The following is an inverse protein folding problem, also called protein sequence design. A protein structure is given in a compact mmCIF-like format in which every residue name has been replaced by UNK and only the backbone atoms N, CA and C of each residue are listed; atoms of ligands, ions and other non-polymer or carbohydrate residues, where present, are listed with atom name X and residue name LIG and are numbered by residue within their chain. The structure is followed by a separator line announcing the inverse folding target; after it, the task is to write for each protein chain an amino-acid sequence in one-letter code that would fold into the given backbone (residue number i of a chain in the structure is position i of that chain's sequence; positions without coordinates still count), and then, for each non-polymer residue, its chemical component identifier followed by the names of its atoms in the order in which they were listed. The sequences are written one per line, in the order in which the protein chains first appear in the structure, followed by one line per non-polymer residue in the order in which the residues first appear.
data_IF_526310435438
#
_entry.id   IF_526310435438
#
_cell.length_a   1.000
_cell.length_b   1.000
_cell.length_c   1.000
_cell.angle_alpha   90.00
_cell.angle_beta   90.00
_cell.angle_gamma   90.00
#
_symmetry.space_group_name_H-M   'P 1'
#
loop_
_entity.id
_entity.type
_entity.pdbx_description
1 polymer ?
#
# COMPACT_ATOMS: atom_id res chain seq x y z
N UNK A 1 34.55 42.16 -3.59
CA UNK A 1 32.78 42.24 -3.60
C UNK A 1 32.76 42.75 -1.46
N UNK A 2 32.50 43.90 -1.60
CA UNK A 2 32.39 44.39 -0.08
C UNK A 2 31.56 42.90 0.94
N UNK A 3 32.47 42.80 2.10
CA UNK A 3 31.67 41.86 2.87
C UNK A 3 29.59 42.17 2.86
N UNK A 4 29.25 43.22 3.08
CA UNK A 4 28.14 43.65 3.15
C UNK A 4 27.25 42.75 2.02
N UNK A 5 27.35 43.45 1.02
CA UNK A 5 27.02 42.82 -0.44
C UNK A 5 26.99 41.16 -0.70
N UNK A 6 27.97 40.78 -0.36
CA UNK A 6 28.07 39.34 0.05
C UNK A 6 27.13 38.72 0.61
N UNK A 7 27.04 39.35 2.25
CA UNK A 7 25.88 38.63 2.74
C UNK A 7 23.84 39.03 2.60
N UNK A 8 24.08 40.63 2.18
CA UNK A 8 23.04 40.81 1.23
C UNK A 8 22.52 39.59 0.01
N UNK A 9 23.48 39.63 -0.80
CA UNK A 9 23.43 38.62 -1.67
C UNK A 9 22.69 36.85 -1.67
N UNK A 10 23.53 36.59 0.00
CA UNK A 10 23.38 35.41 0.05
C UNK A 10 22.07 35.29 1.21
N UNK A 11 21.49 36.21 1.58
CA UNK A 11 20.27 36.38 2.19
C UNK A 11 18.91 36.60 1.40
N UNK A 12 19.23 37.23 0.19
CA UNK A 12 17.94 37.43 -0.76
C UNK A 12 18.26 35.96 -1.82
N UNK A 13 18.60 35.29 -1.61
CA UNK A 13 19.02 33.78 -2.49
C UNK A 13 18.46 32.98 -1.34
N UNK A 14 18.55 33.03 0.01
CA UNK A 14 17.89 32.29 0.80
C UNK A 14 16.66 32.75 0.78
N UNK A 15 16.04 33.75 1.19
CA UNK A 15 14.58 34.44 0.92
C UNK A 15 13.66 33.89 -0.28
N UNK A 16 14.93 33.89 -1.34
CA UNK A 16 14.05 33.31 -3.20
C UNK A 16 13.96 31.99 -2.82
N UNK A 17 14.61 31.30 -1.91
CA UNK A 17 14.51 29.93 -2.31
C UNK A 17 13.41 29.11 -1.00
N UNK A 18 13.47 29.59 0.11
CA UNK A 18 12.12 29.54 0.82
C UNK A 18 11.46 29.84 0.42
N UNK A 19 10.90 31.40 -0.26
CA UNK A 19 9.48 31.77 -1.21
C UNK A 19 9.20 30.84 -2.22
N UNK A 20 10.29 30.38 -2.90
CA UNK A 20 9.98 28.92 -4.13
C UNK A 20 9.67 28.16 -3.62
N UNK A 21 9.88 27.71 -2.71
CA UNK A 21 9.44 26.15 -2.12
C UNK A 21 8.31 26.09 -0.96
N UNK A 22 7.98 27.55 -0.61
CA UNK A 22 6.50 27.47 -0.03
C UNK A 22 5.02 27.70 -1.27
N UNK A 23 6.02 27.88 -2.35
CA UNK A 23 5.09 27.71 -3.96
C UNK A 23 4.98 26.64 -4.12
N UNK A 24 6.36 25.95 -4.40
CA UNK A 24 6.40 24.68 -5.06
C UNK A 24 6.27 23.56 -4.45
N UNK A 25 6.12 23.56 -3.14
CA UNK A 25 5.54 22.16 -2.41
C UNK A 25 4.35 21.92 -2.24
N UNK A 26 3.72 23.07 -1.85
CA UNK A 26 1.80 22.98 -1.81
C UNK A 26 1.42 22.22 -3.40
N UNK A 27 1.92 22.96 -4.29
CA UNK A 27 1.71 22.94 -5.85
C UNK A 27 2.27 21.16 -6.09
N UNK A 28 2.95 20.91 -5.67
CA UNK A 28 3.60 19.77 -6.13
C UNK A 28 2.92 18.29 -5.22
N UNK A 29 2.49 18.78 -3.87
CA UNK A 29 1.58 17.86 -3.64
C UNK A 29 0.29 17.84 -4.02
N UNK A 30 -0.28 18.47 -4.76
CA UNK A 30 -1.72 18.33 -5.12
C UNK A 30 -1.62 16.82 -6.24
N UNK A 31 -2.68 16.11 -6.04
CA UNK A 31 -3.20 14.81 -6.85
C UNK A 31 -2.89 15.22 -8.08
N UNK A 32 -3.17 16.50 -8.62
CA UNK A 32 -3.45 17.08 -9.92
C UNK A 32 -1.83 17.13 -10.94
N UNK A 33 -1.04 17.47 -9.83
CA UNK A 33 0.33 17.97 -10.28
C UNK A 33 1.22 16.28 -10.84
N UNK A 34 0.75 15.15 -9.97
CA UNK A 34 0.79 14.31 -10.40
C UNK A 34 0.35 13.53 -11.71
N UNK A 35 -0.72 13.61 -11.82
CA UNK A 35 -1.90 13.61 -12.65
C UNK A 35 -1.47 13.89 -14.20
N UNK A 36 -0.82 15.00 -14.07
CA UNK A 36 0.04 15.74 -15.18
C UNK A 36 0.79 14.80 -15.76
N UNK A 37 1.62 13.30 -15.42
CA UNK A 37 2.68 12.85 -15.98
C UNK A 37 1.78 11.33 -16.56
N UNK A 38 1.19 11.08 -17.67
CA UNK A 38 0.91 9.85 -18.31
C UNK A 38 0.87 8.83 -18.05
N UNK A 39 2.12 8.82 -17.27
CA UNK A 39 2.35 7.14 -16.43
C UNK A 39 1.78 6.81 -15.16
N UNK A 40 1.50 8.24 -14.70
CA UNK A 40 0.34 7.99 -13.43
C UNK A 40 -1.26 8.38 -13.57
N UNK A 41 -1.53 8.79 -14.82
CA UNK A 41 -2.86 9.05 -15.32
C UNK A 41 -3.88 7.72 -14.70
N UNK A 42 -3.14 6.55 -14.91
CA UNK A 42 -4.72 5.42 -14.42
C UNK A 42 -4.13 5.38 -12.66
N UNK A 43 -3.39 5.49 -12.67
CA UNK A 43 -3.16 5.41 -10.70
C UNK A 43 -3.85 6.75 -10.14
N UNK A 44 -4.27 7.89 -10.19
CA UNK A 44 -5.08 9.13 -10.73
C UNK A 44 -6.55 8.50 -10.44
N UNK A 45 -6.62 8.23 -11.54
CA UNK A 45 -7.97 7.86 -11.82
C UNK A 45 -8.81 6.64 -10.84
N UNK A 46 -7.94 5.50 -10.49
CA UNK A 46 -8.69 4.78 -9.46
C UNK A 46 -8.18 5.15 -8.23
N UNK A 47 -7.67 6.11 -8.02
CA UNK A 47 -7.00 7.04 -6.50
C UNK A 47 -8.77 7.39 -6.40
N UNK A 48 -9.20 8.34 -7.08
CA UNK A 48 -10.32 9.49 -7.23
C UNK A 48 -11.88 9.18 -7.41
N UNK A 49 -11.55 7.54 -7.57
CA UNK A 49 -12.90 6.59 -7.05
C UNK A 49 -12.87 6.01 -5.79
N UNK A 50 -11.74 6.00 -5.14
CA UNK A 50 -11.39 5.19 -3.91
C UNK A 50 -12.04 5.96 -2.83
N UNK A 51 -11.52 5.01 -2.03
CA UNK A 51 -12.28 5.53 -0.69
C UNK A 51 -11.05 7.37 0.28
N UNK A 52 -10.13 6.22 -0.15
CA UNK A 52 -8.93 7.61 -0.15
C UNK A 52 -8.93 9.21 -0.96
N UNK A 53 -10.01 9.29 -1.87
CA UNK A 53 -10.31 10.31 -2.76
C UNK A 53 -10.30 12.07 -2.20
N UNK A 54 -9.97 11.94 -0.74
CA UNK A 54 -9.71 13.06 -0.28
C UNK A 54 -8.72 13.55 0.08
N UNK A 55 -7.71 12.50 0.25
CA UNK A 55 -6.41 13.06 0.83
C UNK A 55 -5.15 12.92 -0.64
N UNK A 56 -3.93 13.67 -0.32
CA UNK A 56 -3.07 14.09 -1.29
C UNK A 56 -2.28 12.97 -1.26
N UNK A 57 -1.96 12.26 -2.55
CA UNK A 57 -0.79 11.38 -2.96
C UNK A 57 0.02 11.34 -2.22
N UNK A 58 0.99 12.04 -1.74
CA UNK A 58 2.14 12.74 -0.93
C UNK A 58 1.76 12.02 0.40
N UNK A 59 0.25 12.23 0.88
CA UNK A 59 0.16 11.37 2.30
C UNK A 59 -0.19 10.01 2.30
N UNK A 60 0.27 9.60 1.17
CA UNK A 60 0.94 7.85 1.26
C UNK A 60 2.30 7.60 0.59
N UNK A 61 2.58 8.04 -0.10
CA UNK A 61 4.01 8.74 -1.23
C UNK A 61 5.10 9.19 -0.32
N UNK A 62 5.08 9.60 0.96
CA UNK A 62 6.13 10.22 1.33
C UNK A 62 5.93 10.02 2.54
N UNK A 63 7.21 9.68 2.97
CA UNK A 63 7.21 8.97 4.82
C UNK A 63 7.44 10.45 5.43
N UNK A 64 7.03 10.25 6.68
CA UNK A 64 6.86 10.97 7.78
C UNK A 64 8.35 11.27 8.00
N UNK A 65 8.49 12.80 8.51
CA UNK A 65 9.79 13.31 8.90
C UNK A 65 10.64 13.50 7.94
N UNK A 66 11.68 14.41 8.34
CA UNK A 66 12.69 15.25 7.44
C UNK A 66 13.43 14.61 6.05
N UNK A 67 13.82 12.77 6.75
CA UNK A 67 14.51 12.25 6.26
C UNK A 67 13.29 11.67 5.40
N UNK A 68 12.48 10.99 5.42
CA UNK A 68 11.37 10.56 4.55
C UNK A 68 10.97 11.31 3.27
N UNK A 69 10.72 12.63 3.55
CA UNK A 69 10.56 13.75 2.97
C UNK A 69 11.69 13.80 1.54
N UNK A 70 12.79 14.06 2.19
CA UNK A 70 14.13 14.19 1.31
C UNK A 70 14.42 13.22 0.70
N UNK A 71 14.04 11.88 1.03
CA UNK A 71 14.21 10.77 0.18
C UNK A 71 12.96 10.45 -0.81
N UNK A 72 12.14 10.76 -0.51
CA UNK A 72 10.96 10.09 -1.27
C UNK A 72 9.90 11.25 -1.79
N UNK A 73 10.02 12.75 -1.20
CA UNK A 73 9.89 13.64 -1.79
C UNK A 73 10.88 14.56 -3.18
N UNK A 74 11.81 14.56 -2.43
CA UNK A 74 13.01 15.30 -3.47
C UNK A 74 14.23 14.64 -4.27
N UNK A 75 14.72 13.56 -3.88
CA UNK A 75 15.45 12.92 -4.24
C UNK A 75 14.57 11.62 -5.25
N UNK A 76 13.34 11.27 -5.37
CA UNK A 76 12.83 10.03 -5.79
C UNK A 76 12.11 10.66 -7.00
N UNK A 77 11.43 12.12 -6.36
CA UNK A 77 10.64 13.33 -7.45
C UNK A 77 11.70 13.74 -8.10
N UNK A 78 12.78 13.90 -7.94
CA UNK A 78 13.68 14.41 -8.80
C UNK A 78 14.62 13.44 -9.91
N UNK A 79 14.32 12.07 -9.47
CA UNK A 79 14.71 10.94 -10.46
C UNK A 79 13.55 10.74 -11.17
N UNK A 80 12.58 10.34 -10.91
CA UNK A 80 11.00 10.38 -11.55
C UNK A 80 11.18 11.26 -12.70
N UNK A 81 11.02 12.67 -12.29
CA UNK A 81 11.26 14.40 -13.22
C UNK A 81 12.36 13.59 -14.31
N UNK A 82 13.70 13.41 -13.84
CA UNK A 82 14.74 13.12 -15.23
C UNK A 82 14.39 11.76 -15.89
N UNK A 83 13.83 10.86 -15.35
CA UNK A 83 13.60 9.84 -16.14
C UNK A 83 12.20 9.90 -17.56
N UNK A 84 11.05 10.65 -16.39
CA UNK A 84 10.41 11.10 -17.69
C UNK A 84 10.98 12.10 -18.60
N UNK A 85 11.90 12.57 -18.51
CA UNK A 85 12.17 13.61 -19.34
C UNK A 85 13.49 13.54 -20.24
N UNK A 86 14.33 12.60 -20.04
CA UNK A 86 15.77 12.25 -20.38
C UNK A 86 15.39 10.76 -20.91
N UNK A 87 14.75 10.11 -20.21
CA UNK A 87 15.15 8.77 -20.35
C UNK A 87 13.72 7.50 -20.76
N UNK A 88 13.44 6.68 -20.34
CA UNK A 88 12.80 6.00 -20.93
C UNK A 88 11.63 5.40 -19.85
N UNK A 89 10.44 6.10 -19.37
CA UNK A 89 9.42 6.34 -18.01
C UNK A 89 9.31 4.27 -17.90
N UNK A 90 8.90 4.36 -16.81
CA UNK A 90 8.32 2.64 -16.17
C UNK A 90 7.04 2.74 -17.07
N UNK A 91 6.47 1.48 -17.47
CA UNK A 91 5.51 1.08 -18.24
C UNK A 91 4.35 1.16 -17.31
N UNK A 92 3.03 1.13 -17.50
CA UNK A 92 2.28 1.59 -16.34
C UNK A 92 1.82 0.20 -15.56
N UNK A 93 1.99 -0.61 -16.18
CA UNK A 93 1.52 -2.08 -15.56
C UNK A 93 2.71 -2.74 -14.84
N UNK A 94 3.93 -1.87 -14.94
CA UNK A 94 5.45 -2.43 -13.70
C UNK A 94 5.61 -1.41 -13.19
N UNK A 95 4.85 -0.52 -12.76
CA UNK A 95 4.87 0.94 -11.55
C UNK A 95 4.92 -0.13 -10.35
N UNK A 96 6.19 0.15 -9.38
CA UNK A 96 6.33 -0.40 -8.21
C UNK A 96 6.61 0.73 -7.25
N UNK A 97 5.89 0.71 -6.80
CA UNK A 97 5.60 1.89 -4.98
C UNK A 97 6.12 0.64 -3.63
N UNK A 98 6.48 1.35 -2.85
CA UNK A 98 6.54 0.81 -1.53
C UNK A 98 6.13 2.14 -0.45
N UNK A 99 5.36 1.77 -0.10
CA UNK A 99 4.48 2.73 0.85
C UNK A 99 5.01 2.10 2.05
N UNK A 100 5.25 2.88 3.33
CA UNK A 100 5.88 2.79 4.53
C UNK A 100 4.51 2.62 5.55
N UNK A 101 4.42 1.66 6.27
CA UNK A 101 3.23 1.47 7.14
C UNK A 101 2.87 2.67 8.38
N UNK A 102 4.15 3.31 8.41
CA UNK A 102 3.65 4.11 9.21
C UNK A 102 3.46 5.68 8.71
N UNK A 103 3.07 5.46 7.24
CA UNK A 103 1.87 6.05 6.97
C UNK A 103 0.43 5.99 7.15
N UNK A 104 0.00 4.85 7.06
CA UNK A 104 -1.22 3.59 7.59
C UNK A 104 -1.39 4.56 8.53
N UNK A 105 -0.46 3.83 9.59
CA UNK A 105 -0.46 4.07 10.74
C UNK A 105 -0.61 5.17 11.67
N UNK A 106 -0.43 6.65 10.96
CA UNK A 106 -0.42 8.13 11.07
C UNK A 106 -2.41 8.41 11.43
N UNK A 107 -3.19 7.51 10.84
CA UNK A 107 -4.04 7.50 10.89
C UNK A 107 -5.04 6.28 11.39
N UNK A 108 -4.84 5.37 10.85
CA UNK A 108 -4.92 3.88 11.18
C UNK A 108 -4.56 3.23 12.24
N UNK A 109 -4.11 3.94 13.56
CA UNK A 109 -3.38 3.65 14.68
C UNK A 109 -4.05 2.48 15.39
N UNK A 110 -5.37 2.10 15.30
CA UNK A 110 -6.26 1.31 16.03
C UNK A 110 -6.17 0.29 15.54
N UNK A 111 -5.81 -0.40 14.21
CA UNK A 111 -6.21 -1.33 13.62
C UNK A 111 -5.10 -2.28 13.58
N UNK A 112 -4.16 -2.40 14.73
CA UNK A 112 -3.59 -3.43 15.42
C UNK A 112 -4.18 -4.08 16.43
N UNK A 113 -5.35 -3.60 17.23
CA UNK A 113 -6.52 -3.85 18.47
C UNK A 113 -7.15 -5.38 17.37
N UNK A 114 -6.97 -4.98 15.88
CA UNK A 114 -7.92 -6.32 15.22
C UNK A 114 -7.44 -7.30 14.94
N UNK A 115 -7.85 -8.34 15.58
CA UNK A 115 -7.28 -9.86 15.20
C UNK A 115 -8.15 -10.38 14.28
N UNK A 116 -9.23 -10.18 14.29
CA UNK A 116 -10.97 -10.94 13.73
C UNK A 116 -11.47 -9.52 12.92
N UNK A 117 -11.62 -10.52 11.74
CA UNK A 117 -13.05 -9.52 10.89
C UNK A 117 -14.14 -9.86 11.25
N UNK A 118 -15.15 -9.06 11.53
CA UNK A 118 -16.54 -9.11 12.27
C UNK A 118 -17.41 -9.73 10.71
N UNK A 119 -17.69 -10.92 11.05
CA UNK A 119 -18.97 -11.52 10.63
C UNK A 119 -19.42 -10.70 8.77
N UNK A 120 -20.58 -9.76 9.64
CA UNK A 120 -20.68 -8.65 8.42
C UNK A 120 -19.72 -7.95 7.46
N UNK A 121 -18.76 -8.11 7.62
CA UNK A 121 -17.73 -7.28 6.61
C UNK A 121 -17.16 -8.53 6.05
N UNK A 122 -17.30 -9.94 5.91
CA UNK A 122 -16.83 -11.18 5.31
C UNK A 122 -18.07 -11.36 3.91
N UNK A 123 -17.39 -12.19 3.33
CA UNK A 123 -18.61 -12.48 2.09
C UNK A 123 -18.79 -13.73 2.33
N UNK A 124 -19.84 -14.56 2.15
CA UNK A 124 -19.88 -15.92 2.26
C UNK A 124 -19.18 -16.55 1.43
N UNK A 125 -18.62 -17.72 1.68
CA UNK A 125 -18.82 -18.64 2.83
C UNK A 125 -17.91 -18.75 4.21
N UNK A 126 -17.23 -17.75 3.95
CA UNK A 126 -16.14 -17.14 4.92
C UNK A 126 -16.85 -16.60 6.12
N UNK A 127 -17.78 -15.82 6.14
CA UNK A 127 -18.89 -14.99 7.26
C UNK A 127 -19.20 -16.17 8.20
N UNK A 128 -19.39 -17.35 7.73
CA UNK A 128 -20.00 -18.54 8.32
C UNK A 128 -19.18 -19.11 9.42
N UNK A 129 -17.75 -19.04 8.67
CA UNK A 129 -16.75 -19.70 9.69
C UNK A 129 -15.72 -18.58 9.98
N UNK A 130 -15.32 -17.12 9.71
CA UNK A 130 -14.84 -16.11 10.48
C UNK A 130 -13.47 -15.91 9.86
N UNK A 131 -12.48 -15.43 9.98
CA UNK A 131 -11.61 -14.44 9.57
C UNK A 131 -10.65 -14.04 10.56
N UNK A 132 -9.20 -14.91 10.57
CA UNK A 132 -8.63 -14.32 11.80
C UNK A 132 -7.70 -13.74 11.19
N UNK A 133 -7.33 -12.73 11.50
CA UNK A 133 -5.88 -11.75 10.94
C UNK A 133 -5.51 -10.51 12.31
N UNK A 134 -5.03 -11.43 12.82
CA UNK A 134 -3.79 -10.62 14.05
C UNK A 134 -3.28 -9.36 12.89
N UNK A 135 -3.40 -8.73 13.15
CA UNK A 135 -2.63 -7.35 12.39
C UNK A 135 -0.98 -6.92 12.91
N UNK A 136 -1.62 -6.93 14.38
CA UNK A 136 -0.35 -6.87 15.43
C UNK A 136 0.78 -7.77 15.11
N UNK A 137 0.31 -9.52 15.23
CA UNK A 137 1.40 -10.46 14.94
C UNK A 137 2.00 -10.54 13.65
N UNK A 138 1.13 -10.38 12.43
CA UNK A 138 1.53 -9.93 11.37
C UNK A 138 2.98 -9.12 11.21
N UNK A 139 2.90 -7.56 11.59
CA UNK A 139 3.23 -6.42 11.75
C UNK A 139 4.46 -7.03 12.76
N UNK A 140 4.46 -7.29 13.88
CA UNK A 140 5.38 -8.11 14.42
C UNK A 140 6.15 -9.37 13.44
N UNK A 141 5.59 -9.83 12.99
CA UNK A 141 6.50 -10.99 12.29
C UNK A 141 6.93 -10.53 10.85
N UNK A 142 6.37 -9.03 10.18
CA UNK A 142 7.28 -8.70 9.21
C UNK A 142 8.25 -7.90 9.64
N UNK A 143 8.18 -7.41 11.00
CA UNK A 143 9.52 -6.84 11.15
C UNK A 143 10.42 -7.64 11.89
N UNK A 144 10.22 -9.16 11.98
CA UNK A 144 11.04 -10.00 12.25
C UNK A 144 11.97 -10.79 11.46
N UNK A 145 11.25 -10.51 10.15
CA UNK A 145 10.93 -11.32 8.74
C UNK A 145 12.46 -10.32 7.86
N UNK A 146 12.07 -8.86 8.36
CA UNK A 146 13.10 -8.12 7.81
C UNK A 146 12.91 -7.49 6.11
N UNK A 147 11.89 -7.83 5.56
CA UNK A 147 12.08 -8.35 4.02
C UNK A 147 11.01 -7.60 3.52
N UNK A 148 10.80 -6.31 4.07
CA UNK A 148 10.50 -4.52 3.45
C UNK A 148 8.63 -5.17 3.80
N UNK A 149 8.45 -5.93 4.47
CA UNK A 149 7.01 -6.26 4.48
C UNK A 149 6.42 -4.99 5.62
N UNK A 150 4.60 -5.12 4.79
CA UNK A 150 3.95 -4.38 6.11
C UNK A 150 2.51 -3.92 5.26
N UNK A 151 1.61 -3.10 5.90
CA UNK A 151 0.62 -2.92 5.24
C UNK A 151 -0.18 -3.25 3.50
N UNK A 152 0.43 -2.53 2.87
CA UNK A 152 0.26 -2.78 1.20
C UNK A 152 1.01 -4.46 0.97
N UNK A 153 1.79 -5.40 1.83
CA UNK A 153 1.86 -6.69 1.74
C UNK A 153 0.46 -7.22 1.33
N UNK A 154 -0.29 -7.19 2.21
CA UNK A 154 -1.80 -7.37 1.94
C UNK A 154 -2.81 -6.50 1.72
N UNK A 155 -2.72 -5.17 1.89
CA UNK A 155 -4.01 -3.96 1.31
C UNK A 155 -3.03 -3.12 0.30
N UNK A 156 -2.62 -4.28 -0.98
CA UNK A 156 -1.39 -3.33 -1.81
C UNK A 156 -2.57 -2.62 -3.11
N UNK A 157 -3.44 -2.76 -2.89
CA UNK A 157 -4.66 -2.37 -3.77
C UNK A 157 -5.57 -1.12 -3.55
N UNK A 158 -5.66 -0.50 -1.91
CA UNK A 158 -6.12 0.41 -1.47
C UNK A 158 -6.46 1.53 -2.37
N UNK A 159 -6.17 2.09 -3.10
CA UNK A 159 -6.38 2.99 -3.62
C UNK A 159 -6.06 2.90 -5.42
N UNK A 160 -5.34 1.66 -5.83
CA UNK A 160 -4.90 1.77 -6.79
C UNK A 160 -5.29 0.65 -7.91
N UNK A 161 -6.79 -0.54 -7.09
CA UNK A 161 -7.42 -1.45 -7.64
C UNK A 161 -8.53 -1.71 -7.59
N UNK A 162 -9.26 -1.68 -8.64
CA UNK A 162 -11.13 -2.32 -8.41
C UNK A 162 -11.04 -3.05 -7.56
N UNK A 163 -12.44 -2.85 -6.54
CA UNK A 163 -12.80 -3.79 -5.39
C UNK A 163 -13.40 -5.13 -6.18
N UNK A 164 -12.67 -6.63 -5.71
CA UNK A 164 -12.90 -7.80 -6.25
C UNK A 164 -14.44 -7.92 -6.04
N UNK A 165 -15.25 -8.32 -7.06
CA UNK A 165 -16.47 -8.75 -7.23
C UNK A 165 -17.62 -7.95 -6.28
N UNK A 166 -16.97 -6.35 -6.58
CA UNK A 166 -18.22 -5.68 -6.11
C UNK A 166 -18.05 -5.45 -4.15
N UNK A 167 -17.22 -6.14 -3.43
CA UNK A 167 -17.29 -5.89 -2.21
C UNK A 167 -16.60 -4.17 -2.01
N UNK A 168 -17.30 -3.40 -1.19
CA UNK A 168 -17.36 -2.15 -0.68
C UNK A 168 -15.36 -1.68 -0.31
N UNK A 169 -14.86 -3.09 0.01
CA UNK A 169 -13.39 -3.04 0.37
C UNK A 169 -12.55 -3.81 -0.20
N UNK A 170 -11.18 -3.75 -0.76
CA UNK A 170 -10.27 -5.01 -1.67
C UNK A 170 -9.65 -5.23 -0.19
N UNK A 171 -10.51 -6.52 0.21
CA UNK A 171 -10.35 -8.03 0.74
C UNK A 171 -8.91 -8.29 0.29
N UNK A 172 -7.78 -8.83 1.06
CA UNK A 172 -6.61 -9.76 0.64
C UNK A 172 -7.57 -10.73 -0.51
N UNK A 173 -6.70 -11.13 -1.08
CA UNK A 173 -6.98 -12.86 -1.68
C UNK A 173 -7.13 -14.23 -1.03
N UNK A 174 -8.04 -14.14 -0.65
CA UNK A 174 -7.93 -15.71 0.24
C UNK A 174 -7.77 -16.69 -1.03
N UNK A 175 -8.18 -18.41 -0.26
CA UNK A 175 -7.27 -19.39 -1.09
C UNK A 175 -8.44 -19.59 -2.57
N UNK A 176 -8.13 -19.73 -3.55
CA UNK A 176 -8.15 -19.30 -4.89
C UNK A 176 -9.28 -20.38 -5.30
N UNK A 177 -8.46 -21.53 -4.45
CA UNK A 177 -9.80 -22.69 -4.93
C UNK A 177 -11.08 -22.99 -4.25
N UNK A 178 -11.16 -21.97 -3.22
CA UNK A 178 -12.41 -21.84 -2.38
C UNK A 178 -13.67 -21.28 -2.52
N UNK A 179 -12.75 -20.16 -3.59
CA UNK A 179 -13.36 -19.04 -4.07
C UNK A 179 -14.84 -19.28 -5.21
N UNK A 180 -15.76 -18.99 -5.20
CA UNK A 180 -17.18 -20.01 -5.93
C UNK A 180 -17.02 -18.71 -7.19
N UNK A 181 -15.95 -17.86 -6.51
CA UNK A 181 -16.53 -16.86 -8.25
C UNK A 181 -15.10 -16.64 -8.44
N UNK A 182 -14.02 -16.96 -9.46
CA UNK A 182 -12.86 -16.92 -9.72
C UNK A 182 -12.73 -15.62 -10.29
N UNK A 183 -11.97 -14.57 -10.06
CA UNK A 183 -11.52 -13.33 -10.26
C UNK A 183 -9.92 -13.31 -11.00
N UNK A 184 -9.78 -12.56 -12.08
CA UNK A 184 -8.38 -12.46 -12.34
C UNK A 184 -7.87 -11.23 -13.02
N UNK A 185 -7.02 -10.51 -12.34
CA UNK A 185 -6.66 -9.08 -12.60
C UNK A 185 -7.04 -9.19 -13.74
N UNK A 186 -7.16 -7.59 -14.18
CA UNK A 186 -6.82 -7.01 -15.81
C UNK A 186 -5.30 -6.24 -16.56
N UNK A 187 -4.58 -6.37 -15.33
CA UNK A 187 -3.15 -6.33 -15.66
C UNK A 187 -2.74 -7.78 -17.07
N UNK A 188 -1.89 -6.74 -17.54
CA UNK A 188 -0.85 -8.03 -18.76
C UNK A 188 -0.37 -9.16 -18.18
N UNK A 189 -0.04 -10.65 -18.70
CA UNK A 189 0.72 -11.31 -18.10
C UNK A 189 2.46 -10.74 -17.77
N UNK A 190 2.91 -11.42 -16.95
CA UNK A 190 4.17 -11.05 -16.59
C UNK A 190 4.47 -9.42 -15.88
N UNK A 191 3.31 -8.83 -15.99
CA UNK A 191 3.60 -7.69 -15.32
C UNK A 191 3.23 -7.01 -14.14
N UNK A 192 4.27 -6.44 -13.38
CA UNK A 192 4.74 -6.34 -11.75
C UNK A 192 2.51 -6.33 -10.87
N UNK A 193 2.33 -5.36 -11.49
CA UNK A 193 1.08 -5.12 -10.79
C UNK A 193 0.14 -6.48 -11.15
N UNK A 194 0.15 -7.26 -12.13
CA UNK A 194 -0.75 -8.35 -12.19
C UNK A 194 0.14 -9.43 -11.02
N UNK A 195 1.40 -9.63 -10.94
CA UNK A 195 2.10 -10.17 -9.35
C UNK A 195 1.53 -10.01 -8.76
N UNK A 196 1.48 -8.57 -8.48
CA UNK A 196 0.97 -7.75 -7.24
C UNK A 196 -0.67 -8.19 -6.59
N UNK A 197 -1.43 -8.11 -7.64
CA UNK A 197 -2.85 -8.45 -7.81
C UNK A 197 -3.17 -10.10 -7.44
N UNK A 198 -2.21 -10.84 -7.29
CA UNK A 198 -2.58 -12.40 -7.28
C UNK A 198 -1.94 -13.01 -6.29
N UNK A 199 -1.09 -12.08 -5.04
CA UNK A 199 -0.47 -12.37 -4.35
C UNK A 199 -1.96 -12.66 -3.24
N UNK A 200 -1.45 -13.78 -2.17
CA UNK A 200 -2.64 -14.22 -1.48
C UNK A 200 -1.90 -14.86 0.25
N UNK A 201 -2.42 -15.28 1.19
CA UNK A 201 -1.98 -15.37 2.66
C UNK A 201 -0.95 -16.35 1.84
N UNK A 202 -0.94 -17.23 1.22
CA UNK A 202 -0.11 -19.09 0.98
C UNK A 202 1.58 -18.41 0.92
N UNK A 203 1.85 -17.00 0.60
CA UNK A 203 2.86 -17.43 0.22
C UNK A 203 3.78 -16.60 1.64
N UNK A 204 2.99 -16.85 2.48
CA UNK A 204 4.17 -16.92 3.90
C UNK A 204 3.30 -18.25 4.45
N UNK A 205 2.03 -18.53 4.41
CA UNK A 205 1.46 -19.48 4.71
C UNK A 205 2.01 -20.68 4.03
N UNK A 206 3.44 -20.89 3.18
CA UNK A 206 3.78 -22.28 2.83
C UNK A 206 3.83 -23.18 3.23
N UNK A 207 3.72 -23.57 4.70
CA UNK A 207 3.72 -24.94 5.92
C UNK A 207 5.60 -24.99 5.80
N UNK A 208 6.43 -23.78 5.19
CA UNK A 208 8.04 -23.69 5.75
C UNK A 208 7.80 -22.57 6.33
N UNK A 209 7.88 -21.59 6.20
CA UNK A 209 7.80 -20.60 6.98
C UNK A 209 7.33 -20.46 7.82
N UNK A 210 8.47 -19.89 8.95
CA UNK A 210 8.48 -20.01 10.45
C UNK A 210 8.67 -18.38 11.27
N UNK A 211 7.80 -18.28 12.12
CA UNK A 211 7.37 -17.48 13.62
C UNK A 211 7.18 -17.90 14.58
N UNK A 212 8.70 -17.03 15.40
CA UNK A 212 8.77 -17.56 16.95
C UNK A 212 8.78 -19.03 17.29
N UNK A 213 9.50 -19.73 16.01
CA UNK A 213 9.93 -21.91 16.02
C UNK A 213 8.76 -22.32 15.39
N UNK A 214 7.36 -21.97 15.23
CA UNK A 214 6.15 -22.18 14.67
C UNK A 214 5.91 -21.92 12.97
N UNK A 215 5.85 -23.01 13.01
CA UNK A 215 5.41 -23.42 11.11
C UNK A 215 4.04 -22.61 10.86
N UNK A 216 3.84 -21.62 9.63
CA UNK A 216 3.32 -20.82 9.06
C UNK A 216 2.15 -21.78 8.36
N UNK A 217 1.31 -22.50 9.24
CA UNK A 217 0.76 -23.68 8.32
C UNK A 217 -0.51 -23.29 7.46
N UNK A 218 -1.52 -24.47 6.66
CA UNK A 218 -2.44 -23.51 6.23
C UNK A 218 -3.75 -24.59 6.53
N UNK A 219 -4.21 -25.01 7.89
CA UNK A 219 -4.77 -25.68 8.65
C UNK A 219 -6.01 -24.39 9.09
N UNK A 220 -7.08 -24.75 8.72
CA UNK A 220 -8.32 -24.21 8.58
C UNK A 220 -8.83 -23.45 10.03
N UNK A 221 -8.38 -23.51 11.43
CA UNK A 221 -7.96 -23.53 12.55
C UNK A 221 -7.10 -22.24 12.55
N UNK A 222 -6.00 -21.68 11.64
CA UNK A 222 -5.20 -21.03 11.54
C UNK A 222 -5.97 -19.98 10.89
N UNK A 223 -6.67 -19.71 10.51
CA UNK A 223 -7.23 -18.91 9.63
C UNK A 223 -8.97 -18.65 10.08
N UNK A 224 -9.62 -19.73 10.49
CA UNK A 224 -10.65 -19.54 10.75
C UNK A 224 -11.32 -19.83 12.17
N UNK A 225 -12.48 -19.03 13.00
CA UNK A 225 -12.78 -19.42 14.21
C UNK A 225 -13.00 -20.74 14.49
N UNK A 226 -12.39 -21.85 15.12
CA UNK A 226 -12.22 -23.21 15.20
C UNK A 226 -14.01 -23.56 15.32
N UNK A 227 -14.61 -22.94 16.74
CA UNK A 227 -15.88 -23.07 16.80
C UNK A 227 -17.10 -23.18 15.61
N UNK A 228 -16.71 -22.33 14.82
CA UNK A 228 -17.60 -22.09 13.66
C UNK A 228 -17.03 -23.48 12.70
N UNK A 229 -15.78 -23.75 12.42
CA UNK A 229 -15.23 -24.83 11.49
C UNK A 229 -15.92 -25.87 11.22
N UNK A 230 -16.13 -26.04 12.97
CA UNK A 230 -16.20 -27.42 13.55
C UNK A 230 -18.23 -27.70 12.95
N UNK A 231 -19.04 -26.20 13.29
CA UNK A 231 -20.62 -26.08 12.93
C UNK A 231 -20.77 -26.33 11.29
N UNK A 232 -19.79 -25.45 10.61
CA UNK A 232 -19.85 -25.58 9.15
C UNK A 232 -19.50 -27.06 8.55
N UNK A 233 -18.96 -27.67 9.01
CA UNK A 233 -18.70 -29.06 8.60
C UNK A 233 -19.24 -29.98 9.26
N UNK A 234 -20.39 -30.06 10.32
CA UNK A 234 -21.39 -30.99 10.49
C UNK A 234 -22.91 -31.05 9.63
N UNK A 235 -22.96 -29.80 9.06
CA UNK A 235 -24.79 -29.64 8.34
C UNK A 235 -23.89 -29.36 6.96
N UNK A 236 -23.07 -29.84 6.38
CA UNK A 236 -22.34 -30.60 4.94
C UNK A 236 -22.47 -31.80 4.69
#
# INVERSE_FOLDING_TARGET
MNSTARTTLVLAVMVGAVALAGIAIPLTDQPEFCAGCHTLAPSYQSWAKSSHKEISCVACHVRPGLQGWLTDKVLAGARDTAITFLGTPTEVHNLKATVDSGVCMSCHRHILRVSEIAPRDLPLPVNDVGLVVGHRQHMEAFTVRGQGEGCTTCHAGVVHDAPIKGYPIVIPRGHVSADSKPWYPTHPEGSALRTRALNDCFRCHDGTTQYRGKVLNRKCDTCHISDKISGALLFN
#
